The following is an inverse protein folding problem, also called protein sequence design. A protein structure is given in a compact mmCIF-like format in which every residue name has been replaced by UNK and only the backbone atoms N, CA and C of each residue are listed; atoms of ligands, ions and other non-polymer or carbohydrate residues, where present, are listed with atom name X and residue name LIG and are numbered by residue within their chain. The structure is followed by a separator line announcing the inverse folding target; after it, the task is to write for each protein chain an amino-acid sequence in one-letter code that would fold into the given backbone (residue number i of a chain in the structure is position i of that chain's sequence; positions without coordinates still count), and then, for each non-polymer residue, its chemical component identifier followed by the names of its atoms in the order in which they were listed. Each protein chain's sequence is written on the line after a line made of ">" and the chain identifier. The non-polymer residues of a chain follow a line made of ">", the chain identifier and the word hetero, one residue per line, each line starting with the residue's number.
data_IF_180741375233
#
_entry.id   IF_180741375233
#
_cell.length_a   1.000
_cell.length_b   1.000
_cell.length_c   1.000
_cell.angle_alpha   90.00
_cell.angle_beta   90.00
_cell.angle_gamma   90.00
#
_symmetry.space_group_name_H-M   'P 1'
#
loop_
_entity.id
_entity.type
_entity.pdbx_description
1 polymer ?
#
# COMPACT_ATOMS: atom_id res chain seq x y z
N UNK A 1 -15.17 -4.37 29.11
CA UNK A 1 -14.77 -4.29 27.61
C UNK A 1 -13.08 -3.23 27.70
N UNK A 2 -12.31 -4.32 27.18
CA UNK A 2 -11.03 -3.83 26.90
C UNK A 2 -11.37 -3.73 25.19
N UNK A 3 -10.94 -2.22 25.66
CA UNK A 3 -10.48 -1.68 24.04
C UNK A 3 -9.26 -1.99 23.44
N UNK A 4 -9.04 -2.53 22.33
CA UNK A 4 -7.88 -2.82 21.93
C UNK A 4 -8.11 -1.75 20.97
N UNK A 5 -6.51 -1.36 22.13
CA UNK A 5 -6.38 -0.13 21.34
C UNK A 5 -4.82 -0.83 20.49
N UNK A 6 -5.50 -0.35 18.95
CA UNK A 6 -4.26 -0.84 18.05
C UNK A 6 -3.13 -0.10 18.06
N UNK A 7 -2.36 -0.22 19.02
CA UNK A 7 -0.96 -0.06 18.53
C UNK A 7 -0.37 0.18 17.23
N UNK A 8 -1.06 1.20 16.23
CA UNK A 8 -0.59 1.33 15.37
C UNK A 8 1.15 2.41 15.56
N UNK A 9 2.44 1.54 15.14
CA UNK A 9 3.60 1.71 15.42
C UNK A 9 3.64 3.51 14.88
N UNK A 10 4.12 4.40 15.55
CA UNK A 10 4.22 6.26 15.39
C UNK A 10 5.63 5.64 14.38
N UNK A 11 5.10 5.79 13.22
CA UNK A 11 5.78 6.08 11.99
C UNK A 11 7.07 7.19 12.35
N UNK A 12 8.08 7.12 12.32
CA UNK A 12 9.40 8.51 13.15
C UNK A 12 9.54 9.55 12.00
N UNK A 13 9.47 10.21 12.09
CA UNK A 13 9.27 11.83 11.35
C UNK A 13 10.02 11.91 10.17
N UNK A 14 11.10 11.09 9.78
CA UNK A 14 11.34 10.80 8.40
C UNK A 14 11.19 9.27 7.59
N UNK A 15 10.52 8.43 8.06
CA UNK A 15 9.97 7.68 7.54
C UNK A 15 8.65 7.81 6.63
N UNK A 16 8.78 6.95 5.26
CA UNK A 16 7.60 6.83 4.29
C UNK A 16 7.49 4.99 4.84
N UNK A 17 5.98 4.91 4.95
CA UNK A 17 5.79 3.15 5.36
C UNK A 17 4.51 3.13 4.12
N UNK A 18 5.11 2.22 2.79
CA UNK A 18 3.97 1.45 2.23
C UNK A 18 3.62 0.73 2.16
N UNK A 19 1.93 -0.10 2.67
CA UNK A 19 1.75 -1.12 2.02
C UNK A 19 1.09 -1.81 0.89
N UNK A 20 1.54 -2.28 0.46
CA UNK A 20 1.06 -3.31 -0.94
C UNK A 20 0.41 -4.61 -0.43
N UNK A 21 -0.62 -4.95 -1.13
CA UNK A 21 -1.35 -5.73 -1.35
C UNK A 21 -1.62 -6.21 -2.79
N UNK A 22 -1.30 -7.51 -2.90
CA UNK A 22 -1.56 -8.12 -4.30
C UNK A 22 -2.19 -9.30 -4.35
N UNK A 23 -3.40 -9.82 -4.65
CA UNK A 23 -4.32 -10.85 -5.12
C UNK A 23 -4.37 -11.33 -6.22
N UNK A 24 -5.07 -12.08 -6.53
CA UNK A 24 -5.12 -12.76 -7.82
C UNK A 24 -6.76 -13.48 -7.89
N UNK A 25 -7.46 -12.80 -8.91
CA UNK A 25 -8.95 -13.29 -8.79
C UNK A 25 -9.30 -14.38 -10.12
N UNK A 26 -9.09 -15.29 -9.70
CA UNK A 26 -9.43 -17.17 -10.48
C UNK A 26 -10.18 -17.08 -11.74
N UNK A 27 -11.52 -15.90 -11.44
CA UNK A 27 -12.71 -16.07 -12.17
C UNK A 27 -12.40 -15.10 -13.75
N UNK A 28 -11.23 -14.30 -13.47
CA UNK A 28 -10.74 -13.23 -14.51
C UNK A 28 -9.42 -13.43 -14.82
N UNK A 29 -8.90 -14.24 -14.50
CA UNK A 29 -7.67 -14.25 -14.88
C UNK A 29 -6.56 -12.75 -14.53
N UNK A 30 -6.90 -12.62 -13.30
CA UNK A 30 -6.74 -10.79 -13.26
C UNK A 30 -6.08 -10.54 -12.31
N UNK A 31 -5.21 -9.75 -12.34
CA UNK A 31 -3.66 -9.71 -11.60
C UNK A 31 -4.39 -8.17 -10.68
N UNK A 32 -4.66 -8.13 -9.35
CA UNK A 32 -4.98 -7.06 -8.82
C UNK A 32 -4.32 -6.61 -7.64
N UNK A 33 -4.01 -5.07 -7.52
CA UNK A 33 -2.85 -4.68 -6.74
C UNK A 33 -3.29 -3.20 -5.83
N UNK A 34 -3.16 -2.89 -4.91
CA UNK A 34 -3.27 -1.86 -3.85
C UNK A 34 -2.38 -1.19 -2.92
N UNK A 35 -2.01 0.09 -2.81
CA UNK A 35 -0.92 0.55 -2.55
C UNK A 35 -1.35 1.55 -1.56
N UNK A 36 -1.22 2.03 -0.57
CA UNK A 36 -1.27 3.08 0.74
C UNK A 36 -0.19 3.42 1.22
N UNK A 37 0.03 4.67 1.54
CA UNK A 37 1.21 5.19 2.44
C UNK A 37 0.51 5.13 4.20
N UNK A 38 1.39 4.27 4.75
CA UNK A 38 0.77 4.46 6.14
C UNK A 38 -0.56 3.18 6.30
N UNK A 39 -0.78 2.46 7.57
CA UNK A 39 -1.60 2.43 8.04
C UNK A 39 -3.81 3.39 7.26
N UNK A 40 -3.75 4.65 7.22
CA UNK A 40 -4.68 5.60 7.15
C UNK A 40 -4.56 6.23 5.66
N UNK A 41 -3.40 6.32 4.70
CA UNK A 41 -3.24 6.66 3.66
C UNK A 41 -4.50 6.14 2.45
N UNK A 42 -4.23 7.20 1.56
CA UNK A 42 -5.49 6.93 0.27
C UNK A 42 -4.74 5.77 -0.40
N UNK A 43 -5.59 5.30 -0.75
CA UNK A 43 -5.38 3.28 -0.96
C UNK A 43 -5.71 3.57 -3.08
N UNK A 44 -4.46 3.63 -3.62
CA UNK A 44 -4.33 3.42 -5.00
C UNK A 44 -4.18 1.87 -5.33
N UNK A 45 -5.74 1.76 -6.61
CA UNK A 45 -5.80 0.17 -7.30
C UNK A 45 -4.79 0.39 -8.53
N UNK A 46 -4.08 -1.27 -9.14
CA UNK A 46 -3.61 -0.87 -10.18
C UNK A 46 -3.92 -2.23 -10.47
N UNK A 47 -4.07 -2.83 -11.95
CA UNK A 47 -4.62 -4.00 -12.88
C UNK A 47 -3.14 -4.15 -13.68
N UNK A 48 -2.00 -3.72 -13.03
CA UNK A 48 -0.94 -4.13 -13.97
C UNK A 48 0.57 -4.02 -12.59
N UNK A 49 0.81 -4.69 -12.81
CA UNK A 49 2.52 -4.81 -12.06
C UNK A 49 2.99 -3.78 -12.25
N UNK A 50 3.69 -3.52 -13.44
CA UNK A 50 4.11 -2.39 -13.89
C UNK A 50 4.09 -1.24 -13.65
N UNK A 51 2.98 -1.20 -13.75
CA UNK A 51 1.77 0.31 -13.44
C UNK A 51 2.17 0.77 -11.93
N UNK A 52 1.96 -0.63 -11.42
CA UNK A 52 2.28 -0.32 -9.39
C UNK A 52 3.51 0.10 -9.44
N UNK A 53 4.66 -1.22 -9.53
CA UNK A 53 6.19 -0.41 -9.38
C UNK A 53 6.79 0.86 -10.11
N UNK A 54 5.93 1.59 -11.45
CA UNK A 54 6.41 2.38 -11.59
C UNK A 54 5.69 3.33 -10.25
N UNK A 55 4.98 3.57 -10.06
CA UNK A 55 4.19 4.30 -8.95
C UNK A 55 5.17 4.31 -7.71
N UNK A 56 5.51 2.82 -7.39
CA UNK A 56 6.51 2.93 -5.76
C UNK A 56 7.87 3.49 -6.43
N UNK A 57 8.53 3.58 -7.58
CA UNK A 57 9.52 4.34 -7.72
C UNK A 57 9.56 5.46 -7.49
N UNK A 58 8.48 5.86 -8.09
CA UNK A 58 7.74 7.42 -8.73
C UNK A 58 8.16 8.16 -6.96
N UNK A 59 7.23 7.42 -6.44
CA UNK A 59 6.84 7.73 -4.73
C UNK A 59 8.49 7.96 -4.21
N UNK A 60 9.03 6.66 -4.18
CA UNK A 60 10.25 6.85 -3.83
C UNK A 60 11.64 7.74 -3.86
N UNK A 61 11.49 7.88 -4.86
CA UNK A 61 12.59 8.91 -5.90
C UNK A 61 12.00 10.46 -5.37
N UNK A 62 10.71 10.87 -5.13
CA UNK A 62 10.49 12.57 -4.40
C UNK A 62 11.33 12.25 -3.06
N UNK A 63 12.51 13.00 -3.13
CA UNK A 63 13.52 14.00 -2.48
C UNK A 63 12.71 15.22 -2.28
#
# INVERSE_FOLDING_TARGET
>A
MEREQSDTPSVSEGGRVYVLRVWREEERDAHHMTVREGTNGQRRVFDSVDDCIDHLYSEFMRF
#
